data_IF_718213063593
#
_entry.id   IF_718213063593
#
_cell.length_a   1.000
_cell.length_b   1.000
_cell.length_c   1.000
_cell.angle_alpha   90.00
_cell.angle_beta   90.00
_cell.angle_gamma   90.00
#
_symmetry.space_group_name_H-M   'P 1'
#
loop_
_entity.id
_entity.type
_entity.pdbx_description
1 polymer ?
#
# COMPACT_ATOMS: atom_id res chain seq x y z
N UNK A 1 -0.65 -36.05 2.11
CA UNK A 1 -0.64 -34.45 2.91
C UNK A 1 1.00 -33.80 2.46
N UNK A 2 1.09 -33.21 1.47
CA UNK A 2 2.35 -32.75 1.16
C UNK A 2 2.10 -31.63 1.37
N UNK A 3 3.35 -31.08 2.65
CA UNK A 3 3.46 -29.48 3.13
C UNK A 3 3.97 -28.72 1.96
N UNK A 4 3.25 -27.96 1.55
CA UNK A 4 4.31 -27.40 0.68
C UNK A 4 5.36 -26.36 1.23
N UNK A 5 6.92 -26.90 0.96
CA UNK A 5 7.71 -26.36 1.60
C UNK A 5 8.07 -24.85 0.76
N UNK A 6 7.43 -23.45 1.02
CA UNK A 6 8.07 -22.82 0.49
C UNK A 6 9.19 -22.18 0.29
N UNK A 7 9.87 -23.19 -0.90
CA UNK A 7 11.34 -22.88 -1.20
C UNK A 7 11.42 -21.32 -1.65
N UNK A 8 10.90 -20.38 -1.13
CA UNK A 8 11.79 -19.02 -1.78
C UNK A 8 12.27 -18.10 -1.06
N UNK A 9 12.69 -17.23 -1.21
CA UNK A 9 13.87 -15.80 -0.85
C UNK A 9 12.56 -14.98 -0.31
N UNK A 10 12.18 -14.47 0.92
CA UNK A 10 11.26 -13.72 1.40
C UNK A 10 12.17 -12.17 2.02
N UNK A 11 11.83 -11.76 0.51
CA UNK A 11 12.43 -9.93 0.90
C UNK A 11 10.79 -9.70 1.64
N UNK A 12 11.64 -8.38 3.00
CA UNK A 12 11.32 -7.52 3.40
C UNK A 12 11.06 -6.41 2.83
N UNK A 13 10.71 -5.98 2.03
CA UNK A 13 11.23 -4.24 1.61
C UNK A 13 10.11 -3.34 2.27
N UNK A 14 10.95 -2.59 3.02
CA UNK A 14 10.31 -1.40 4.13
C UNK A 14 8.99 -0.85 3.34
N UNK A 15 7.89 -0.54 3.54
CA UNK A 15 6.72 0.07 3.16
C UNK A 15 6.44 0.72 4.31
N UNK A 16 7.02 2.04 4.07
CA UNK A 16 6.81 3.23 5.32
C UNK A 16 7.51 3.31 7.04
N UNK A 17 6.79 4.16 7.24
CA UNK A 17 8.12 3.84 8.68
C UNK A 17 6.96 3.41 9.79
N UNK A 18 5.62 3.29 9.61
CA UNK A 18 4.81 3.55 10.49
C UNK A 18 4.53 4.66 11.65
N UNK A 19 3.68 4.56 12.45
CA UNK A 19 3.51 5.75 13.11
C UNK A 19 4.37 5.82 14.38
N UNK A 20 4.90 5.15 14.64
CA UNK A 20 6.08 4.74 15.95
C UNK A 20 4.94 4.80 17.33
N UNK A 21 4.17 4.55 16.91
CA UNK A 21 2.88 4.75 18.27
C UNK A 21 2.49 3.39 18.31
N UNK A 22 3.03 2.80 19.19
CA UNK A 22 3.04 0.75 19.83
C UNK A 22 1.46 0.53 20.19
N UNK A 23 0.62 1.16 19.93
CA UNK A 23 -0.79 1.01 19.99
C UNK A 23 -1.41 0.85 18.78
N UNK A 24 -0.98 0.80 17.35
CA UNK A 24 -1.48 0.61 16.23
C UNK A 24 -0.36 -0.34 15.21
N UNK A 25 0.25 -1.61 15.96
CA UNK A 25 1.07 -2.66 15.20
C UNK A 25 0.00 -3.54 14.68
N UNK A 26 -1.30 -2.85 13.74
CA UNK A 26 -1.79 -3.71 12.95
C UNK A 26 -0.97 -3.48 11.69
N UNK A 27 -0.57 -4.65 10.93
CA UNK A 27 0.01 -4.61 9.34
C UNK A 27 -1.64 -4.84 8.67
N UNK A 28 -1.83 -3.52 8.42
CA UNK A 28 -3.00 -3.30 7.58
C UNK A 28 -2.37 -3.83 6.49
N UNK A 29 -2.68 -4.64 5.79
CA UNK A 29 -1.97 -5.06 4.34
C UNK A 29 -2.93 -4.32 3.26
N UNK A 30 -3.33 -3.58 3.08
CA UNK A 30 -4.17 -2.95 2.51
C UNK A 30 -3.12 -2.37 0.73
N UNK A 31 -3.24 -3.89 0.35
CA UNK A 31 -2.67 -4.38 -1.01
C UNK A 31 -3.37 -4.57 -2.42
N UNK A 32 -3.23 -3.92 -3.40
CA UNK A 32 -3.70 -4.56 -4.71
C UNK A 32 -2.60 -4.89 -5.84
N UNK A 33 -3.04 -5.49 -6.66
CA UNK A 33 -2.01 -6.08 -8.09
C UNK A 33 -2.71 -6.38 -8.74
N UNK A 34 -2.10 -4.94 -9.78
CA UNK A 34 -2.43 -5.37 -11.32
C UNK A 34 -1.29 -4.83 -12.59
N UNK A 35 -0.99 -5.66 -13.95
CA UNK A 35 0.37 -5.80 -14.32
C UNK A 35 1.59 -5.83 -13.82
N UNK A 36 2.18 -6.81 -12.98
CA UNK A 36 3.10 -7.10 -12.36
C UNK A 36 3.50 -5.42 -11.02
N UNK A 37 2.67 -5.13 -10.98
CA UNK A 37 2.73 -3.63 -10.26
C UNK A 37 1.90 -4.18 -9.09
N UNK A 38 2.49 -4.09 -7.25
CA UNK A 38 1.91 -4.47 -6.26
C UNK A 38 1.48 -2.78 -5.70
N UNK A 39 0.42 -2.12 -5.88
CA UNK A 39 -0.08 -0.84 -5.04
C UNK A 39 -0.30 -1.32 -3.30
N UNK A 40 0.37 -0.30 -2.60
CA UNK A 40 0.36 -0.44 -1.16
C UNK A 40 -0.09 0.92 -0.58
N UNK A 41 -1.03 0.86 0.32
CA UNK A 41 -1.29 2.39 1.06
C UNK A 41 -0.74 2.36 2.41
N UNK A 42 -0.23 3.70 2.82
CA UNK A 42 0.85 3.19 4.60
C UNK A 42 -0.07 4.23 4.99
N UNK A 43 -0.16 4.26 6.53
CA UNK A 43 -0.10 5.02 7.57
C UNK A 43 0.47 6.20 7.99
N UNK A 44 1.47 6.32 6.98
CA UNK A 44 2.49 7.64 7.04
C UNK A 44 1.85 8.52 5.56
N UNK A 45 0.61 8.50 5.20
CA UNK A 45 0.18 8.75 4.49
C UNK A 45 0.52 8.32 2.81
N UNK A 46 1.62 7.80 2.14
CA UNK A 46 1.80 7.67 0.79
C UNK A 46 0.91 6.14 0.40
N UNK A 47 0.76 6.91 -0.95
CA UNK A 47 0.51 5.32 -1.67
C UNK A 47 1.50 4.89 -2.42
N UNK A 48 1.88 3.65 -2.56
CA UNK A 48 3.38 3.33 -3.36
C UNK A 48 2.79 2.18 -4.72
N UNK A 49 3.81 2.52 -5.65
CA UNK A 49 3.84 1.38 -6.52
C UNK A 49 4.85 0.71 -6.79
N UNK A 50 5.14 -0.88 -6.56
CA UNK A 50 6.42 -1.36 -6.08
C UNK A 50 6.12 -2.29 -7.46
N UNK A 51 7.36 -2.80 -8.12
CA UNK A 51 7.41 -4.09 -8.88
C UNK A 51 7.30 -5.22 -8.63
N UNK A 52 6.40 -5.85 -8.92
CA UNK A 52 5.72 -7.07 -7.83
C UNK A 52 7.20 -7.92 -8.41
N UNK A 53 8.33 -7.97 -9.02
CA UNK A 53 9.29 -9.19 -8.96
C UNK A 53 10.32 -8.87 -8.05
N UNK A 54 10.83 -7.39 -7.89
CA UNK A 54 11.83 -7.25 -7.20
C UNK A 54 11.66 -6.23 -5.73
N UNK A 55 10.54 -5.89 -5.51
CA UNK A 55 9.82 -4.97 -4.31
C UNK A 55 10.59 -3.74 -4.97
N UNK A 56 11.04 -3.35 -5.39
CA UNK A 56 11.45 -1.56 -5.90
C UNK A 56 10.07 -0.86 -6.23
N UNK A 57 10.00 -0.04 -5.50
CA UNK A 57 9.30 1.39 -5.23
C UNK A 57 9.57 1.87 -6.83
N UNK A 58 8.43 1.81 -7.62
CA UNK A 58 8.18 2.40 -8.94
C UNK A 58 7.53 4.40 -8.89
N UNK A 59 7.11 4.31 -7.84
CA UNK A 59 6.57 5.82 -7.69
C UNK A 59 6.13 5.59 -6.26
N UNK A 60 6.33 6.70 -5.90
CA UNK A 60 5.30 7.25 -4.19
C UNK A 60 4.52 8.26 -4.44
N UNK A 61 3.21 8.31 -3.52
CA UNK A 61 2.39 9.62 -3.79
C UNK A 61 1.92 9.87 -2.42
N UNK A 62 2.42 11.39 -1.97
CA UNK A 62 1.93 11.89 -0.85
C UNK A 62 0.92 12.13 -0.51
N UNK A 63 -0.09 12.08 1.09
CA UNK A 63 -1.55 12.45 0.34
C UNK A 63 -1.53 13.22 2.30
N UNK A 64 -2.30 14.18 2.73
CA UNK A 64 -2.30 14.97 3.83
C UNK A 64 -2.94 14.16 5.09
N UNK A 65 -3.46 13.01 4.91
CA UNK A 65 -3.65 11.75 5.54
C UNK A 65 -3.34 10.54 5.50
N UNK A 66 -3.73 9.81 6.64
CA UNK A 66 -3.16 8.08 6.53
C UNK A 66 -4.44 7.25 5.12
N UNK A 67 -3.32 6.29 5.13
CA UNK A 67 -4.44 5.62 4.05
C UNK A 67 -4.10 3.73 4.77
N UNK A 68 -5.65 3.51 4.92
CA UNK A 68 -5.39 2.51 5.73
C UNK A 68 -6.19 1.14 4.90
N UNK A 69 -6.70 1.42 3.89
CA UNK A 69 -7.83 0.88 2.84
C UNK A 69 -6.79 0.38 1.92
N UNK A 70 -7.66 -1.24 1.25
CA UNK A 70 -7.03 -1.51 -0.26
C UNK A 70 -6.98 -0.95 -1.06
N UNK A 71 -6.20 -0.12 -1.76
CA UNK A 71 -6.83 0.77 -3.18
C UNK A 71 -7.14 -0.06 -4.26
N UNK A 72 -8.48 0.24 -5.08
CA UNK A 72 -9.02 -0.70 -5.54
C UNK A 72 -8.83 -0.41 -6.96
N UNK A 73 -8.69 -1.18 -7.88
CA UNK A 73 -8.64 -1.04 -9.47
C UNK A 73 -9.96 -1.45 -10.07
N UNK A 74 -10.03 -0.41 -10.98
CA UNK A 74 -11.15 -0.30 -11.89
C UNK A 74 -11.12 0.36 -13.11
N UNK A 75 -11.00 0.03 -14.65
CA UNK A 75 -10.56 0.21 -15.79
C UNK A 75 -9.21 0.74 -15.71
N UNK A 76 -8.10 0.07 -15.08
CA UNK A 76 -6.83 0.35 -15.15
C UNK A 76 -6.71 1.59 -14.20
N UNK A 77 -7.37 2.22 -13.81
CA UNK A 77 -7.11 2.89 -12.93
C UNK A 77 -7.19 2.63 -11.60
N UNK A 78 -6.57 3.48 -10.83
CA UNK A 78 -6.16 2.80 -9.26
C UNK A 78 -6.74 4.05 -8.73
N UNK A 79 -7.82 3.67 -7.67
CA UNK A 79 -8.67 4.45 -6.63
C UNK A 79 -8.63 4.49 -5.18
N UNK A 80 -8.10 5.11 -4.56
CA UNK A 80 -7.71 5.21 -2.79
C UNK A 80 -8.07 6.33 -2.15
N UNK A 81 -8.53 5.87 -0.52
CA UNK A 81 -9.52 7.25 0.23
C UNK A 81 -7.93 7.71 1.21
N UNK A 82 -7.62 8.29 1.29
CA UNK A 82 -6.86 9.09 2.75
C UNK A 82 -7.88 9.88 3.64
N UNK A 83 -7.19 9.78 5.03
CA UNK A 83 -7.97 10.24 5.95
C UNK A 83 -8.52 9.49 7.10
N UNK A 84 -8.05 8.35 7.29
CA UNK A 84 -9.15 7.24 8.67
C UNK A 84 -8.08 8.30 9.76
N UNK A 85 -8.93 7.77 10.82
CA UNK A 85 -9.04 8.98 12.02
C UNK A 85 -8.10 9.20 12.92
N UNK A 86 -7.02 8.49 12.83
CA UNK A 86 -5.51 8.78 13.22
C UNK A 86 -4.74 9.85 13.07
N UNK A 87 -5.52 11.12 13.58
CA UNK A 87 -5.09 12.56 13.51
C UNK A 87 -4.89 13.71 12.56
N UNK A 88 -5.06 13.18 11.27
CA UNK A 88 -5.08 13.93 10.40
C UNK A 88 -6.61 13.40 9.12
N UNK A 89 -7.05 14.17 8.95
CA UNK A 89 -8.30 13.53 7.92
C UNK A 89 -7.96 14.76 6.97
N UNK A 90 -7.63 14.18 5.87
CA UNK A 90 -7.68 15.41 4.42
C UNK A 90 -9.15 14.85 3.92
N UNK A 91 -9.53 13.75 4.35
CA UNK A 91 -10.89 13.29 3.74
C UNK A 91 -10.74 13.15 2.06
N UNK A 92 -9.70 12.83 1.25
CA UNK A 92 -9.92 12.55 0.16
C UNK A 92 -10.06 11.64 -0.73
N UNK A 93 -10.62 11.27 -2.31
CA UNK A 93 -10.28 10.32 -2.53
C UNK A 93 -9.69 10.43 -3.64
N UNK A 94 -8.65 9.51 -4.20
CA UNK A 94 -7.66 9.84 -5.18
C UNK A 94 -7.62 9.09 -6.12
N UNK A 95 -7.58 9.12 -7.63
CA UNK A 95 -8.04 8.48 -8.36
C UNK A 95 -6.26 8.60 -9.22
N UNK A 96 -5.44 7.55 -9.85
CA UNK A 96 -4.75 7.66 -10.81
C UNK A 96 -5.25 6.65 -11.92
N UNK A 97 -4.62 7.32 -12.48
CA UNK A 97 -4.82 6.54 -14.40
C UNK A 97 -3.53 6.74 -15.40
N UNK A 98 -2.96 5.52 -15.03
CA UNK A 98 -1.74 5.57 -15.87
C UNK A 98 -1.91 5.75 -17.36
N UNK A 99 -0.84 6.82 -18.08
CA UNK A 99 -1.50 6.79 -19.45
C UNK A 99 -1.03 5.70 -20.44
#
# INVERSE_FOLDING_TARGET
>A
NAALSLTGTISHPKFGEGLGLGFFALAQGPLSVANDIVYAGSLDGNMYAMDAATGEILWSNHTDGSINSAPSIVDGSLYWGSGYPVGFADKKLYKFSPK
#
